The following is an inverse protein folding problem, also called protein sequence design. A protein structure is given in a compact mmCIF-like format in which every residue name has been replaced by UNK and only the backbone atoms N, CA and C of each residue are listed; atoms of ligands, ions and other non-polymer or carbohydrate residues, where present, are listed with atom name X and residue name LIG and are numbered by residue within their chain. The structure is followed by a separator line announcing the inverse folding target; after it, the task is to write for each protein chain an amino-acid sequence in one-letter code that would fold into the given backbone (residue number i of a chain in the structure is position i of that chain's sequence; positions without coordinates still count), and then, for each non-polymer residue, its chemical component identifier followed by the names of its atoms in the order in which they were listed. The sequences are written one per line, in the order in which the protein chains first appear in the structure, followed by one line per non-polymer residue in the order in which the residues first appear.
data_IF_369036288989
#
_entry.id   IF_369036288989
#
_cell.length_a   1.000
_cell.length_b   1.000
_cell.length_c   1.000
_cell.angle_alpha   90.00
_cell.angle_beta   90.00
_cell.angle_gamma   90.00
#
_symmetry.space_group_name_H-M   'P 1'
#
loop_
_entity.id
_entity.type
_entity.pdbx_description
1 polymer ?
#
# COMPACT_ATOMS: atom_id res chain seq x y z
N UNK A 1 -24.77 59.15 -12.90
CA UNK A 1 -23.60 58.63 -12.17
C UNK A 1 -23.78 57.71 -12.25
N UNK A 2 -24.63 56.58 -13.40
CA UNK A 2 -24.68 55.65 -13.31
C UNK A 2 -23.57 54.59 -14.42
N UNK A 3 -22.60 55.55 -15.21
CA UNK A 3 -22.19 55.14 -16.68
C UNK A 3 -20.49 55.03 -16.15
N UNK A 4 -19.92 55.25 -15.14
CA UNK A 4 -18.67 55.50 -14.73
C UNK A 4 -18.61 53.71 -14.25
N UNK A 5 -19.24 52.99 -13.39
CA UNK A 5 -18.77 51.71 -13.22
C UNK A 5 -18.72 50.38 -14.45
N UNK A 6 -19.46 50.68 -15.64
CA UNK A 6 -19.26 49.55 -16.42
C UNK A 6 -17.93 49.50 -17.46
N UNK A 7 -17.47 50.33 -17.45
CA UNK A 7 -16.05 50.49 -18.28
C UNK A 7 -14.34 49.87 -17.67
N UNK A 8 -14.66 49.56 -16.47
CA UNK A 8 -13.85 48.97 -15.78
C UNK A 8 -13.61 47.55 -15.34
N UNK A 9 -14.69 46.93 -15.65
CA UNK A 9 -14.42 45.69 -15.52
C UNK A 9 -14.00 45.01 -16.71
N UNK A 10 -13.64 45.48 -18.22
CA UNK A 10 -12.46 44.92 -18.69
C UNK A 10 -11.04 45.10 -18.57
N UNK A 11 -10.55 46.11 -18.24
CA UNK A 11 -9.65 46.72 -17.55
C UNK A 11 -8.74 45.13 -16.68
N UNK A 12 -9.85 45.12 -15.82
CA UNK A 12 -9.79 44.74 -14.30
C UNK A 12 -9.47 42.86 -14.48
N UNK A 13 -10.17 42.69 -15.34
CA UNK A 13 -10.51 41.14 -16.28
C UNK A 13 -9.10 41.11 -16.63
N UNK A 14 -9.04 42.02 -17.49
CA UNK A 14 -7.56 41.89 -18.51
C UNK A 14 -6.16 42.11 -17.49
N UNK A 15 -6.17 42.82 -16.69
CA UNK A 15 -5.27 42.56 -15.09
C UNK A 15 -5.10 41.37 -14.83
N UNK A 16 -6.08 40.79 -14.49
CA UNK A 16 -5.99 39.23 -13.94
C UNK A 16 -5.62 38.34 -14.74
N UNK A 17 -5.95 38.07 -15.55
CA UNK A 17 -5.47 37.19 -16.93
C UNK A 17 -3.72 37.35 -16.82
N UNK A 18 -3.39 38.47 -17.13
CA UNK A 18 -1.93 38.73 -16.89
C UNK A 18 -1.20 38.59 -15.66
N UNK A 19 -1.85 39.14 -14.78
CA UNK A 19 -1.29 38.28 -13.00
C UNK A 19 -1.16 36.92 -12.80
N UNK A 20 -2.29 36.40 -13.58
CA UNK A 20 -2.25 34.72 -13.85
C UNK A 20 -1.14 34.31 -14.75
N UNK A 21 -1.11 34.46 -15.47
CA UNK A 21 -0.10 33.75 -16.89
C UNK A 21 1.28 34.77 -15.95
N UNK A 22 1.40 35.36 -15.70
CA UNK A 22 2.76 35.49 -14.89
C UNK A 22 3.35 34.58 -14.04
N UNK A 23 2.11 34.24 -13.18
CA UNK A 23 2.25 33.46 -12.02
C UNK A 23 2.39 32.09 -12.60
N UNK A 24 1.91 31.55 -13.58
CA UNK A 24 1.86 30.28 -14.10
C UNK A 24 3.14 30.20 -14.89
N UNK A 25 3.78 31.01 -15.47
CA UNK A 25 4.49 31.15 -16.18
C UNK A 25 6.50 30.88 -15.06
N UNK A 26 5.96 31.58 -14.10
CA UNK A 26 7.22 31.58 -13.03
C UNK A 26 7.13 29.97 -12.31
N UNK A 27 5.70 29.59 -12.29
CA UNK A 27 5.32 28.53 -11.47
C UNK A 27 6.35 27.05 -12.43
N UNK A 28 6.05 27.27 -13.87
CA UNK A 28 6.62 26.18 -14.50
C UNK A 28 7.84 26.72 -14.77
N UNK A 29 8.69 27.79 -14.86
CA UNK A 29 10.22 28.21 -14.39
C UNK A 29 10.55 27.76 -13.23
N UNK A 30 10.47 27.61 -11.86
CA UNK A 30 10.92 27.12 -11.01
C UNK A 30 10.56 25.72 -10.80
N UNK A 31 9.72 25.20 -11.20
CA UNK A 31 9.33 23.66 -11.62
C UNK A 31 10.33 22.93 -12.26
N UNK A 32 10.60 23.59 -13.43
CA UNK A 32 11.62 23.12 -14.43
C UNK A 32 13.13 23.33 -14.11
N UNK A 33 13.52 24.25 -13.35
CA UNK A 33 14.80 24.76 -12.42
C UNK A 33 14.78 23.63 -11.35
N UNK A 34 13.96 23.34 -10.50
CA UNK A 34 14.10 22.66 -9.27
C UNK A 34 14.34 20.78 -9.98
N UNK A 35 13.25 20.35 -11.03
CA UNK A 35 13.72 19.07 -11.78
C UNK A 35 15.29 19.06 -12.60
N UNK A 36 15.74 20.40 -13.10
CA UNK A 36 16.93 20.86 -13.17
C UNK A 36 17.75 20.40 -12.44
N UNK A 37 18.44 20.89 -11.35
CA UNK A 37 19.47 21.18 -10.48
C UNK A 37 19.08 19.54 -9.43
N UNK A 38 18.52 18.59 -9.25
CA UNK A 38 18.33 17.45 -8.59
C UNK A 38 19.07 16.00 -9.91
N UNK A 39 20.29 16.32 -9.39
CA UNK A 39 21.00 14.46 -9.67
C UNK A 39 20.16 13.51 -9.17
N UNK A 40 20.15 12.04 -9.92
CA UNK A 40 19.49 11.21 -9.23
C UNK A 40 18.31 11.16 -9.80
N UNK A 41 17.57 12.08 -10.20
CA UNK A 41 16.16 11.68 -10.07
C UNK A 41 15.78 12.18 -11.67
N UNK A 42 16.60 13.01 -12.24
CA UNK A 42 16.49 12.75 -13.75
C UNK A 42 16.35 11.63 -14.83
N UNK A 43 16.94 10.64 -14.35
CA UNK A 43 17.30 9.73 -14.72
C UNK A 43 16.11 8.91 -14.79
N UNK A 44 15.39 9.08 -13.95
CA UNK A 44 13.93 8.17 -13.46
C UNK A 44 13.22 8.24 -14.78
N UNK A 45 12.74 7.18 -15.42
CA UNK A 45 11.89 7.47 -15.84
C UNK A 45 10.22 7.41 -15.76
N UNK A 46 9.21 8.39 -16.29
CA UNK A 46 8.10 8.67 -16.02
C UNK A 46 7.70 9.45 -16.72
N UNK A 47 6.28 9.70 -16.15
CA UNK A 47 5.04 10.99 -16.31
C UNK A 47 5.52 12.17 -16.79
N UNK A 48 5.45 12.97 -18.01
CA UNK A 48 6.07 14.43 -17.89
C UNK A 48 5.57 15.40 -17.23
N UNK A 49 4.61 15.32 -16.95
CA UNK A 49 3.77 15.87 -15.72
C UNK A 49 4.25 15.74 -14.32
N UNK A 50 4.59 14.50 -14.20
CA UNK A 50 5.25 14.11 -12.60
C UNK A 50 6.33 14.68 -12.64
N UNK A 51 7.14 14.79 -13.47
CA UNK A 51 8.70 15.45 -13.37
C UNK A 51 8.39 16.93 -12.79
N UNK A 52 7.61 17.66 -13.37
CA UNK A 52 7.59 19.35 -13.68
C UNK A 52 6.63 19.71 -12.02
N UNK A 53 4.99 18.71 -12.17
CA UNK A 53 4.55 19.20 -10.97
C UNK A 53 4.17 18.06 -10.32
N UNK A 54 3.84 18.25 -8.81
CA UNK A 54 2.74 17.41 -8.30
C UNK A 54 0.92 17.30 -8.70
N UNK A 55 0.52 17.98 -9.83
CA UNK A 55 -0.63 18.04 -10.57
C UNK A 55 -0.78 16.94 -11.16
N UNK A 56 0.01 15.85 -11.67
CA UNK A 56 -0.18 14.68 -12.01
C UNK A 56 -0.40 13.35 -11.11
N UNK A 57 -0.13 13.88 -9.43
CA UNK A 57 -0.80 13.04 -8.41
C UNK A 57 -2.20 13.26 -8.19
N UNK A 58 -2.50 14.71 -8.35
CA UNK A 58 -4.20 15.03 -8.14
C UNK A 58 -4.53 14.87 -8.62
N UNK A 59 -4.15 14.71 -10.18
CA UNK A 59 -4.88 13.85 -11.52
C UNK A 59 -5.48 12.81 -11.04
N UNK A 60 -4.15 11.71 -10.67
CA UNK A 60 -4.32 10.23 -10.30
C UNK A 60 -5.50 10.58 -9.24
N UNK A 61 -5.62 11.26 -7.86
CA UNK A 61 -6.26 10.81 -6.86
C UNK A 61 -7.32 10.96 -7.11
N UNK A 62 -8.18 11.83 -8.05
CA UNK A 62 -9.45 12.82 -8.17
C UNK A 62 -10.02 11.54 -8.94
N UNK A 63 -9.10 10.74 -10.24
CA UNK A 63 -9.39 10.18 -11.22
C UNK A 63 -10.23 9.22 -10.39
N UNK A 64 -9.69 8.48 -9.04
CA UNK A 64 -10.04 7.31 -8.41
C UNK A 64 -9.41 5.93 -8.51
N UNK A 65 -9.36 5.52 -9.76
CA UNK A 65 -8.40 4.53 -9.77
C UNK A 65 -6.86 4.62 -9.97
N UNK A 66 -6.43 5.21 -9.10
CA UNK A 66 -4.89 5.31 -8.67
C UNK A 66 -4.28 3.72 -9.16
N UNK A 67 -4.60 2.56 -8.31
CA UNK A 67 -4.03 1.56 -8.56
C UNK A 67 -3.50 0.98 -10.04
N UNK A 68 -4.64 1.60 -10.89
CA UNK A 68 -4.04 0.91 -12.24
C UNK A 68 -3.78 1.69 -12.95
N UNK A 69 -3.68 3.00 -12.34
CA UNK A 69 -2.52 4.47 -13.18
C UNK A 69 -1.10 3.28 -12.68
N UNK A 70 -0.93 3.58 -11.58
CA UNK A 70 0.33 2.97 -11.19
C UNK A 70 0.96 1.68 -11.66
N UNK A 71 -0.45 0.90 -11.79
CA UNK A 71 0.04 -0.50 -12.44
C UNK A 71 0.96 -0.11 -13.76
N UNK A 72 0.13 0.90 -14.51
CA UNK A 72 0.60 0.92 -16.10
C UNK A 72 0.96 1.41 -16.08
N UNK A 73 1.94 2.62 -14.93
CA UNK A 73 3.37 3.61 -15.52
C UNK A 73 4.24 2.68 -14.85
N UNK A 74 4.21 1.51 -14.16
CA UNK A 74 5.07 0.43 -13.85
C UNK A 74 5.31 -0.32 -15.01
N UNK A 75 4.11 -0.74 -15.78
CA UNK A 75 4.24 -1.88 -16.94
C UNK A 75 4.89 -1.18 -18.38
N UNK A 76 4.53 0.35 -18.46
CA UNK A 76 5.33 0.99 -19.40
C UNK A 76 6.69 1.79 -19.33
N UNK A 77 7.39 1.76 -17.84
CA UNK A 77 8.39 2.78 -17.43
C UNK A 77 9.30 1.96 -16.80
N UNK A 78 8.82 0.83 -16.17
CA UNK A 78 9.70 -0.10 -15.60
C UNK A 78 9.37 -0.23 -14.36
N UNK A 79 10.19 -1.12 -13.31
CA UNK A 79 10.35 -0.87 -11.79
C UNK A 79 10.09 0.20 -10.72
N UNK A 80 10.96 1.41 -11.69
CA UNK A 80 11.38 2.49 -10.63
C UNK A 80 10.73 3.49 -12.03
N UNK A 81 9.92 4.33 -11.36
CA UNK A 81 8.68 5.57 -12.01
C UNK A 81 9.05 6.81 -11.30
N UNK A 82 9.91 7.80 -11.53
CA UNK A 82 9.15 8.86 -10.99
C UNK A 82 7.61 9.48 -11.54
N UNK A 83 7.03 9.60 -9.86
CA UNK A 83 5.55 10.02 -9.96
C UNK A 83 5.61 11.82 -9.26
N UNK A 84 6.54 12.24 -9.17
CA UNK A 84 6.38 13.73 -8.32
C UNK A 84 7.32 14.33 -9.08
N UNK A 85 7.98 15.70 -8.34
CA UNK A 85 9.43 16.46 -8.63
C UNK A 85 9.98 16.61 -7.12
N UNK A 86 9.73 15.28 -6.40
CA UNK A 86 10.33 14.82 -5.26
C UNK A 86 10.20 13.80 -4.60
N UNK A 87 9.38 12.94 -5.70
CA UNK A 87 8.98 11.34 -5.43
C UNK A 87 8.79 10.37 -6.53
N UNK A 88 9.38 9.02 -5.87
CA UNK A 88 9.32 7.86 -6.82
C UNK A 88 8.80 6.94 -6.56
N UNK A 89 8.03 6.39 -7.23
CA UNK A 89 7.02 4.90 -6.76
C UNK A 89 8.29 4.10 -7.35
N UNK A 90 8.26 2.94 -6.73
CA UNK A 90 8.74 1.59 -6.57
C UNK A 90 7.76 0.29 -6.55
N UNK A 91 8.09 -0.69 -8.10
CA UNK A 91 6.77 -1.51 -8.08
C UNK A 91 7.72 -2.70 -8.10
N UNK A 92 9.01 -3.17 -7.15
CA UNK A 92 9.62 -4.46 -7.12
C UNK A 92 9.63 -5.02 -5.98
N UNK A 93 9.31 -6.03 -5.76
CA UNK A 93 9.01 -6.72 -4.56
C UNK A 93 9.86 -7.14 -3.63
N UNK A 94 11.49 -7.29 -4.27
CA UNK A 94 12.78 -7.35 -4.15
C UNK A 94 12.88 -5.89 -2.94
N UNK A 95 12.92 -5.21 -3.59
CA UNK A 95 12.97 -4.11 -2.39
C UNK A 95 12.06 -3.46 -1.17
N UNK A 96 11.37 -4.20 -1.09
CA UNK A 96 10.13 -4.02 0.06
C UNK A 96 11.22 -3.88 1.46
N UNK A 97 12.01 -5.22 1.84
CA UNK A 97 12.87 -5.43 2.91
C UNK A 97 13.71 -4.39 3.15
N UNK A 98 14.68 -3.41 1.45
CA UNK A 98 15.20 -2.69 1.96
C UNK A 98 14.77 -1.67 2.17
N UNK A 99 13.38 -0.95 1.51
CA UNK A 99 12.42 0.17 2.39
C UNK A 99 12.09 0.35 3.54
N UNK A 100 11.55 -0.94 3.93
CA UNK A 100 10.87 -1.19 4.88
C UNK A 100 11.28 -1.65 6.28
N UNK A 101 12.58 -2.29 6.63
CA UNK A 101 12.93 -3.41 7.61
C UNK A 101 14.60 -2.81 7.57
N UNK A 102 14.70 -1.81 6.53
CA UNK A 102 16.52 -0.86 6.93
C UNK A 102 15.67 -0.05 7.86
N UNK A 103 15.79 0.05 9.14
CA UNK A 103 15.09 0.45 10.38
C UNK A 103 15.96 2.18 10.58
N UNK A 104 16.45 2.33 9.62
CA UNK A 104 17.72 3.62 10.05
C UNK A 104 17.80 4.90 8.62
N UNK A 105 17.83 4.48 7.66
CA UNK A 105 17.54 5.08 5.93
C UNK A 105 16.96 5.80 5.49
N UNK A 106 15.42 5.51 5.85
CA UNK A 106 14.69 5.89 5.31
C UNK A 106 13.86 6.43 6.27
N UNK A 107 13.61 7.52 7.11
CA UNK A 107 12.62 7.89 8.00
C UNK A 107 11.19 8.11 7.24
N UNK A 108 10.14 7.87 7.87
CA UNK A 108 8.65 8.39 7.36
C UNK A 108 8.40 9.86 7.10
N UNK A 109 7.95 10.37 6.16
CA UNK A 109 7.37 11.82 6.08
C UNK A 109 6.89 12.50 7.36
N UNK A 110 6.94 13.21 7.44
CA UNK A 110 5.99 14.00 8.88
C UNK A 110 4.91 14.10 8.21
N UNK A 111 4.47 14.44 7.16
CA UNK A 111 2.98 14.34 6.51
C UNK A 111 2.36 12.93 6.52
N UNK A 112 2.68 11.92 6.92
CA UNK A 112 1.63 10.83 7.43
C UNK A 112 1.79 10.72 8.99
N UNK A 113 2.46 10.88 9.81
CA UNK A 113 2.31 11.40 11.21
C UNK A 113 1.50 11.87 11.46
N UNK A 114 0.82 12.86 10.81
CA UNK A 114 -0.16 13.48 11.04
C UNK A 114 -1.41 12.79 11.24
N UNK A 115 -1.61 11.85 9.72
CA UNK A 115 -2.49 10.98 9.59
C UNK A 115 -2.77 9.88 10.64
N UNK A 116 -1.71 9.29 10.81
CA UNK A 116 -1.30 8.06 12.00
C UNK A 116 -1.46 8.70 13.73
N UNK A 117 -2.77 9.41 13.71
CA UNK A 117 -3.37 9.67 15.10
C UNK A 117 -4.25 8.02 15.72
N UNK A 118 -3.22 7.47 15.82
CA UNK A 118 -3.36 5.65 16.52
C UNK A 118 -1.55 5.37 16.64
N UNK A 119 -0.54 5.82 16.92
CA UNK A 119 0.18 5.14 16.81
C UNK A 119 1.04 5.83 18.11
N UNK A 120 1.39 6.26 18.68
CA UNK A 120 2.14 7.17 19.55
C UNK A 120 3.19 6.70 20.57
N UNK A 121 2.80 5.79 20.40
CA UNK A 121 4.24 4.36 21.42
C UNK A 121 5.19 4.45 20.13
N UNK A 122 4.98 4.49 18.98
CA UNK A 122 6.27 4.14 18.13
C UNK A 122 7.44 5.76 17.61
N UNK A 123 6.58 6.45 17.94
CA UNK A 123 7.24 7.96 17.10
C UNK A 123 7.94 8.85 19.28
N UNK A 124 7.76 8.27 20.26
CA UNK A 124 7.77 8.34 21.65
C UNK A 124 9.33 7.34 21.49
N UNK A 125 9.71 6.76 20.68
CA UNK A 125 10.96 5.83 20.87
C UNK A 125 11.82 6.57 19.94
N UNK A 126 11.52 6.80 19.10
CA UNK A 126 12.43 7.94 18.21
C UNK A 126 13.40 9.46 18.71
N UNK A 127 12.61 9.82 20.50
CA UNK A 127 13.40 10.91 20.45
C UNK A 127 14.56 10.69 21.76
N UNK A 128 14.03 9.48 22.36
CA UNK A 128 15.10 8.96 23.35
C UNK A 128 16.10 7.91 23.53
N UNK A 129 16.85 7.39 23.25
CA UNK A 129 17.32 5.89 23.09
C UNK A 129 16.42 5.54 24.51
N UNK A 130 16.56 4.54 24.12
CA UNK A 130 15.20 3.54 25.65
C UNK A 130 16.33 2.93 26.39
N UNK A 131 16.22 3.87 27.82
CA UNK A 131 16.96 3.39 29.13
C UNK A 131 17.13 1.23 28.94
N UNK A 132 18.03 0.84 29.11
CA UNK A 132 18.23 -0.42 29.20
C UNK A 132 16.57 -1.40 29.80
N UNK A 133 16.74 -0.81 31.06
CA UNK A 133 15.29 -1.26 31.47
C UNK A 133 14.18 -1.59 30.57
N UNK A 134 14.16 -0.41 29.31
CA UNK A 134 13.08 -0.51 28.40
C UNK A 134 13.10 -1.38 27.53
N UNK A 135 14.03 -1.69 26.88
CA UNK A 135 14.98 -2.56 26.17
C UNK A 135 14.70 -3.72 26.87
N UNK A 136 14.80 -4.17 28.05
CA UNK A 136 14.33 -4.89 28.26
C UNK A 136 12.87 -5.94 28.57
N UNK A 137 12.05 -4.77 29.33
CA UNK A 137 10.61 -5.16 28.97
C UNK A 137 10.26 -4.97 28.21
N UNK A 138 11.11 -4.95 26.90
CA UNK A 138 9.99 -5.36 25.23
C UNK A 138 10.80 -6.77 24.94
N UNK A 139 11.93 -7.11 25.36
CA UNK A 139 12.62 -8.16 24.87
C UNK A 139 11.74 -9.48 25.81
N UNK A 140 10.86 -9.19 26.98
CA UNK A 140 10.51 -9.98 27.80
C UNK A 140 9.02 -10.00 26.73
N UNK A 141 8.52 -8.69 27.32
CA UNK A 141 7.09 -8.75 26.17
C UNK A 141 6.89 -9.43 24.78
N UNK A 142 8.20 -9.39 24.45
CA UNK A 142 8.49 -9.80 22.71
C UNK A 142 8.42 -11.54 22.98
N UNK A 143 9.02 -11.92 24.12
CA UNK A 143 9.59 -13.32 24.83
C UNK A 143 8.28 -13.95 25.01
N UNK A 144 6.82 -13.72 25.89
CA UNK A 144 5.84 -13.91 25.79
C UNK A 144 5.12 -13.94 24.90
N UNK A 145 4.78 -12.95 23.97
CA UNK A 145 4.06 -13.41 22.76
C UNK A 145 4.54 -14.19 21.79
N UNK A 146 6.06 -14.38 21.59
CA UNK A 146 6.01 -15.65 20.75
C UNK A 146 5.96 -16.80 21.67
N UNK A 147 6.33 -16.93 22.96
CA UNK A 147 5.57 -18.09 23.51
C UNK A 147 4.18 -18.62 23.54
N UNK A 148 3.01 -17.56 23.68
CA UNK A 148 1.40 -17.95 23.63
C UNK A 148 1.10 -18.29 21.90
N UNK A 149 2.19 -17.29 20.58
CA UNK A 149 2.12 -17.60 19.40
C UNK A 149 2.45 -18.93 19.17
N UNK A 150 3.77 -19.52 19.59
CA UNK A 150 4.09 -20.85 19.64
C UNK A 150 2.85 -22.33 20.28
N UNK A 151 2.42 -21.77 21.63
CA UNK A 151 1.55 -22.15 21.93
C UNK A 151 -0.16 -22.85 21.24
N UNK A 152 -0.45 -21.07 20.31
CA UNK A 152 -1.40 -21.02 19.61
C UNK A 152 -1.40 -22.38 18.67
N UNK A 153 -0.50 -22.17 17.95
CA UNK A 153 0.10 -22.80 16.38
C UNK A 153 0.26 -24.18 16.83
N UNK A 154 0.68 -25.52 18.05
CA UNK A 154 0.70 -26.08 18.49
C UNK A 154 -0.42 -26.51 18.76
N UNK A 155 -1.57 -25.83 19.12
CA UNK A 155 -2.94 -26.69 19.76
C UNK A 155 -3.80 -26.58 18.12
N UNK A 156 -3.06 -25.34 17.15
CA UNK A 156 -4.13 -25.68 15.57
C UNK A 156 -3.55 -26.70 15.41
N UNK A 157 -2.01 -27.29 15.42
CA UNK A 157 -1.62 -28.57 15.14
C UNK A 157 -2.10 -30.08 15.13
N UNK A 158 -2.46 -29.96 16.25
CA UNK A 158 -3.13 -30.84 17.31
C UNK A 158 -4.78 -31.03 16.60
N UNK A 159 -5.44 -30.00 16.75
CA UNK A 159 -6.50 -30.01 16.27
C UNK A 159 -7.14 -30.35 14.50
N UNK A 160 -5.64 -29.56 14.02
CA UNK A 160 -5.70 -30.08 12.67
C UNK A 160 -5.51 -32.05 12.12
N UNK A 161 -4.64 -32.45 13.17
CA UNK A 161 -4.48 -34.09 13.32
C UNK A 161 -6.01 -34.32 13.70
N UNK A 162 -6.58 -34.17 14.37
CA UNK A 162 -7.61 -34.71 15.22
C UNK A 162 -8.59 -34.39 13.77
N UNK A 163 -8.86 -33.52 13.27
CA UNK A 163 -9.49 -33.25 11.92
C UNK A 163 -9.22 -34.38 10.66
N UNK A 164 -8.08 -34.56 10.55
CA UNK A 164 -7.73 -35.57 9.84
C UNK A 164 -8.44 -37.06 9.89
N UNK A 165 -7.54 -37.27 11.63
CA UNK A 165 -8.00 -38.65 12.10
C UNK A 165 -9.85 -38.84 11.74
N UNK A 166 -10.53 -38.06 12.19
CA UNK A 166 -12.24 -37.80 11.87
C UNK A 166 -12.63 -38.11 10.66
N UNK A 167 -11.56 -36.99 9.67
CA UNK A 167 -12.10 -37.03 8.40
C UNK A 167 -11.64 -38.94 7.75
N UNK A 168 -10.78 -39.79 8.19
CA UNK A 168 -10.43 -41.10 7.80
C UNK A 168 -11.10 -41.89 8.05
N UNK A 169 -12.09 -41.53 9.41
CA UNK A 169 -12.90 -42.43 9.88
C UNK A 169 -14.20 -42.28 9.07
N UNK A 170 -14.81 -41.03 8.97
CA UNK A 170 -15.57 -40.88 8.09
C UNK A 170 -15.81 -41.69 6.96
N UNK A 171 -14.55 -41.45 6.02
CA UNK A 171 -14.35 -42.10 4.56
C UNK A 171 -14.35 -43.69 5.13
N UNK A 172 -13.68 -44.26 6.07
CA UNK A 172 -14.19 -45.61 6.03
C UNK A 172 -15.82 -45.96 6.42
N UNK A 173 -16.35 -45.19 6.92
CA UNK A 173 -17.91 -45.86 7.33
C UNK A 173 -18.72 -45.06 5.93
N UNK A 174 -18.14 -44.38 4.94
CA UNK A 174 -18.94 -44.10 3.97
C UNK A 174 -18.98 -45.53 3.15
N UNK A 175 -17.76 -45.86 2.93
CA UNK A 175 -17.17 -46.97 2.18
C UNK A 175 -17.87 -48.41 2.57
N UNK A 176 -18.00 -48.91 3.91
CA UNK A 176 -18.94 -49.99 4.25
C UNK A 176 -20.62 -49.44 4.02
N UNK A 177 -20.64 -48.16 3.91
CA UNK A 177 -22.37 -47.86 3.80
C UNK A 177 -22.21 -48.25 1.91
N UNK A 178 -21.94 -47.87 1.66
CA UNK A 178 -21.91 -47.94 -0.24
C UNK A 178 -21.74 -49.24 -0.75
N UNK A 179 -20.71 -50.12 0.18
CA UNK A 179 -20.84 -51.53 -0.55
C UNK A 179 -21.58 -52.47 0.31
N UNK A 180 -22.60 -52.27 1.01
CA UNK A 180 -23.86 -52.27 1.56
C UNK A 180 -25.33 -51.86 0.56
N UNK A 181 -25.00 -51.00 0.17
CA UNK A 181 -26.54 -50.28 -0.86
C UNK A 181 -26.09 -51.28 -1.85
N UNK A 182 -24.75 -51.08 -2.36
CA UNK A 182 -24.53 -52.32 -3.78
C UNK A 182 -24.76 -53.74 -3.64
N UNK A 183 -24.67 -54.35 -2.24
CA UNK A 183 -24.80 -55.62 -1.95
C UNK A 183 -26.57 -55.69 -2.34
N UNK A 184 -27.33 -54.95 -1.20
CA UNK A 184 -28.72 -54.97 -1.75
C UNK A 184 -29.14 -54.40 -2.98
N UNK A 185 -28.78 -53.72 -4.04
CA UNK A 185 -28.92 -53.55 -5.25
C UNK A 185 -28.54 -54.98 -6.31
N UNK A 186 -27.74 -55.71 -5.32
CA UNK A 186 -27.08 -56.85 -6.35
C UNK A 186 -28.68 -58.18 -5.90
N UNK A 187 -29.17 -57.93 -4.77
CA UNK A 187 -29.91 -59.00 -3.98
C UNK A 187 -31.08 -59.09 -4.74
N UNK A 188 -31.42 -57.40 -5.37
CA UNK A 188 -33.04 -57.42 -5.57
C UNK A 188 -32.96 -57.35 -6.60
N UNK A 189 -32.15 -57.42 -7.35
CA UNK A 189 -31.25 -57.76 -8.98
C UNK A 189 -31.78 -59.55 -9.60
N UNK A 190 -31.46 -60.19 -8.27
CA UNK A 190 -31.03 -61.44 -8.59
C UNK A 190 -32.71 -62.42 -7.81
N UNK A 191 -33.40 -61.39 -7.74
CA UNK A 191 -34.54 -61.94 -6.94
C UNK A 191 -36.12 -61.77 -7.85
N UNK A 192 -35.21 -60.40 -8.91
CA UNK A 192 -36.04 -60.24 -10.18
C UNK A 192 -36.09 -61.19 -11.45
N UNK A 193 -35.15 -61.92 -11.67
CA UNK A 193 -34.72 -63.13 -12.18
C UNK A 193 -35.85 -64.04 -12.02
#
# INVERSE_FOLDING_TARGET
MMSIFQENHGATAGQLVLVTSVLLSIALLSSCVISYFRSGLRELPGPLLARFTMLWKVWVHIKGDGHVVYQNIHKRYGPIVRTGPNSVSIGDAAMIPNIYLSGHLYLKSSDLARYSIRRDLTTLIHKERPSEDTKELFSLARMELMRQNRAISMEAGELKRQREDLTRSIDTTRRVFNHLDDLEKQALEAQAE
#
